data_IF_816528099062
#
_entry.id   IF_816528099062
#
_cell.length_a   1.000
_cell.length_b   1.000
_cell.length_c   1.000
_cell.angle_alpha   90.00
_cell.angle_beta   90.00
_cell.angle_gamma   90.00
#
_symmetry.space_group_name_H-M   'P 1'
#
loop_
_entity.id
_entity.type
_entity.pdbx_description
1 polymer ?
#
# COMPACT_ATOMS: atom_id res chain seq x y z
N UNK A 1 7.26 -13.55 16.72
CA UNK A 1 6.17 -13.36 15.76
C UNK A 1 5.10 -13.85 15.76
N UNK A 2 3.90 -12.63 16.04
CA UNK A 2 2.16 -13.33 15.96
C UNK A 2 1.93 -13.67 14.50
N UNK A 3 1.73 -15.65 14.26
CA UNK A 3 1.16 -15.45 13.11
C UNK A 3 -0.03 -15.30 13.24
N UNK A 4 -0.56 -15.16 12.20
CA UNK A 4 -2.14 -14.76 11.78
C UNK A 4 -2.66 -15.84 11.28
N UNK A 5 -3.81 -16.17 11.89
CA UNK A 5 -5.02 -17.48 11.10
C UNK A 5 -6.10 -16.80 10.66
N UNK A 6 -6.17 -16.99 9.11
CA UNK A 6 -7.50 -16.68 9.24
C UNK A 6 -8.55 -17.14 8.50
N UNK A 7 -9.71 -17.28 9.19
CA UNK A 7 -10.89 -18.20 8.59
C UNK A 7 -11.97 -17.17 7.84
N UNK A 8 -12.79 -18.27 7.04
CA UNK A 8 -13.88 -17.70 5.92
C UNK A 8 -14.45 -16.60 6.89
N UNK A 9 -15.20 -16.98 7.91
CA UNK A 9 -15.95 -16.00 8.94
C UNK A 9 -15.17 -14.82 9.39
N UNK A 10 -13.97 -14.60 9.17
CA UNK A 10 -13.42 -12.96 9.06
C UNK A 10 -13.87 -12.31 8.47
N UNK A 11 -13.99 -13.05 7.27
CA UNK A 11 -14.12 -11.83 5.97
C UNK A 11 -15.75 -11.35 6.10
N UNK A 12 -16.66 -12.18 6.53
CA UNK A 12 -18.10 -11.41 6.34
C UNK A 12 -18.47 -9.92 6.33
N UNK A 13 -17.71 -9.08 7.30
CA UNK A 13 -17.87 -7.61 7.32
C UNK A 13 -18.09 -7.45 6.03
N UNK A 14 -17.27 -7.46 4.73
CA UNK A 14 -16.91 -7.11 3.73
C UNK A 14 -17.90 -7.54 2.87
N UNK A 15 -19.31 -8.35 3.17
CA UNK A 15 -20.72 -8.27 2.46
C UNK A 15 -21.43 -6.43 2.24
N UNK A 16 -21.56 -6.00 1.11
CA UNK A 16 -22.20 -4.28 0.97
C UNK A 16 -20.98 -3.74 0.61
N UNK A 17 -19.99 -4.25 1.10
CA UNK A 17 -19.13 -2.95 1.41
C UNK A 17 -18.75 -2.84 -0.69
N UNK A 18 -17.80 -1.16 -0.67
CA UNK A 18 -17.73 -0.60 -1.48
C UNK A 18 -15.88 0.02 -1.86
N UNK A 19 -15.16 -0.85 -2.13
CA UNK A 19 -13.76 -1.10 -2.47
C UNK A 19 -13.04 -0.47 -3.52
N UNK A 20 -12.12 0.01 -3.66
CA UNK A 20 -11.14 0.30 -4.64
C UNK A 20 -10.54 -0.40 -4.54
N UNK A 21 -9.61 -0.80 -5.82
CA UNK A 21 -8.72 -1.76 -5.96
C UNK A 21 -7.94 -1.17 -7.12
N UNK A 22 -6.63 -0.81 -6.93
CA UNK A 22 -5.64 -0.23 -7.91
C UNK A 22 -4.81 -1.69 -8.59
N UNK A 23 -4.63 -1.94 -9.95
CA UNK A 23 -3.72 -2.96 -10.73
C UNK A 23 -4.97 -4.06 -10.68
N UNK A 24 -5.86 -3.77 -10.27
CA UNK A 24 -6.84 -5.36 -10.36
C UNK A 24 -7.36 -6.29 -11.32
N UNK A 25 -6.87 -5.91 -12.35
CA UNK A 25 -6.80 -6.47 -13.83
C UNK A 25 -5.63 -7.83 -13.84
N UNK A 26 -5.13 -8.00 -12.68
CA UNK A 26 -4.03 -8.97 -12.60
C UNK A 26 -3.33 -9.58 -11.80
N UNK A 27 -2.79 -10.71 -11.23
CA UNK A 27 -1.55 -11.11 -10.31
C UNK A 27 -2.66 -10.68 -8.74
N UNK A 28 -2.44 -10.55 -7.49
CA UNK A 28 -2.62 -10.17 -6.34
C UNK A 28 -3.67 -9.21 -6.68
N UNK A 29 -4.16 -8.02 -7.15
CA UNK A 29 -5.22 -7.58 -7.65
C UNK A 29 -6.36 -8.28 -8.11
N UNK A 30 -5.97 -8.95 -8.87
CA UNK A 30 -7.42 -9.64 -9.69
C UNK A 30 -7.98 -10.51 -8.53
N UNK A 31 -6.89 -11.57 -7.99
CA UNK A 31 -7.42 -12.61 -7.17
C UNK A 31 -8.00 -11.49 -5.79
N UNK A 32 -7.62 -10.87 -5.66
CA UNK A 32 -8.43 -9.76 -4.57
C UNK A 32 -9.63 -9.04 -4.63
N UNK A 33 -10.01 -9.19 -6.06
CA UNK A 33 -11.61 -8.19 -6.91
C UNK A 33 -12.38 -9.49 -6.41
N UNK A 34 -11.22 -10.89 -7.20
CA UNK A 34 -11.88 -12.05 -7.35
C UNK A 34 -12.99 -12.59 -5.58
N UNK A 35 -12.03 -12.23 -4.95
CA UNK A 35 -11.90 -12.76 -3.36
C UNK A 35 -13.75 -12.28 -2.89
N UNK A 36 -13.67 -10.51 -2.95
CA UNK A 36 -14.28 -9.14 -2.50
C UNK A 36 -15.89 -9.52 -3.33
N UNK A 37 -15.74 -9.72 -5.00
CA UNK A 37 -17.06 -10.14 -5.17
C UNK A 37 -17.78 -11.41 -4.89
N UNK A 38 -17.02 -11.92 -4.56
CA UNK A 38 -17.65 -13.64 -3.61
C UNK A 38 -17.76 -13.49 -2.67
N UNK A 39 -17.38 -12.57 -1.86
CA UNK A 39 -17.66 -12.04 -0.96
C UNK A 39 -19.40 -11.09 -0.17
N UNK A 40 -19.68 -10.70 -1.72
CA UNK A 40 -20.76 -9.70 -1.95
C UNK A 40 -20.50 -8.39 -1.62
N UNK A 41 -18.71 -7.63 -1.82
CA UNK A 41 -18.68 -6.25 -1.64
C UNK A 41 -18.87 -6.01 -3.39
N UNK A 42 -18.90 -4.65 -3.18
CA UNK A 42 -18.98 -3.84 -4.80
C UNK A 42 -17.37 -3.40 -4.69
N UNK A 43 -16.88 -3.90 -5.92
CA UNK A 43 -15.60 -3.71 -6.28
C UNK A 43 -15.82 -2.62 -7.62
N UNK A 44 -14.40 -1.18 -7.68
CA UNK A 44 -14.60 -0.51 -8.84
C UNK A 44 -12.31 -0.79 -8.51
N UNK A 45 -12.14 -1.56 -9.65
CA UNK A 45 -11.26 -1.83 -10.42
C UNK A 45 -10.38 -0.74 -11.15
N UNK A 46 -9.28 -0.01 -10.77
CA UNK A 46 -8.53 0.62 -11.42
C UNK A 46 -7.15 0.34 -12.02
N UNK A 47 -7.35 0.18 -13.07
CA UNK A 47 -6.13 -0.32 -14.13
C UNK A 47 -5.91 0.03 -15.32
N UNK A 48 -4.84 0.08 -15.62
CA UNK A 48 -4.43 0.63 -16.90
C UNK A 48 -5.25 -0.27 -18.05
N UNK A 49 -5.72 -1.40 -18.08
CA UNK A 49 -5.80 -2.66 -18.99
C UNK A 49 -7.39 -3.31 -18.16
N UNK A 50 -7.86 -3.84 -18.90
CA UNK A 50 -9.64 -4.63 -18.45
C UNK A 50 -9.05 -5.69 -18.36
N UNK A 51 -9.61 -6.71 -17.46
CA UNK A 51 -9.07 -7.92 -17.11
C UNK A 51 -10.00 -8.61 -18.56
N UNK A 52 -9.71 -9.73 -18.91
CA UNK A 52 -10.14 -10.54 -19.99
C UNK A 52 -11.34 -11.32 -19.28
N UNK A 53 -11.39 -11.77 -18.00
CA UNK A 53 -12.41 -12.84 -17.31
C UNK A 53 -13.50 -11.83 -17.04
N UNK A 54 -14.26 -12.48 -17.67
CA UNK A 54 -15.99 -12.47 -17.20
C UNK A 54 -16.10 -12.28 -15.45
N UNK A 55 -16.49 -10.85 -14.91
CA UNK A 55 -16.22 -10.32 -13.61
C UNK A 55 -18.00 -11.00 -13.16
N UNK A 56 -18.11 -11.65 -12.10
CA UNK A 56 -19.47 -11.78 -11.35
C UNK A 56 -19.87 -10.79 -10.22
N UNK A 57 -21.02 -10.01 -10.15
CA UNK A 57 -21.57 -9.55 -9.02
C UNK A 57 -21.05 -7.97 -9.36
N UNK A 58 -21.12 -6.91 -8.52
CA UNK A 58 -21.06 -5.52 -8.42
C UNK A 58 -19.64 -5.26 -8.95
N UNK A 59 -19.30 -5.22 -10.12
CA UNK A 59 -18.28 -4.88 -10.59
C UNK A 59 -17.75 -3.70 -11.30
N UNK A 60 -16.84 -2.74 -11.19
CA UNK A 60 -16.51 -1.08 -12.51
C UNK A 60 -15.73 -1.42 -12.24
N UNK A 61 -14.55 -1.26 -13.80
CA UNK A 61 -13.90 -0.78 -14.15
C UNK A 61 -13.82 0.58 -14.46
N UNK A 62 -12.88 1.19 -14.04
CA UNK A 62 -12.29 2.44 -14.51
C UNK A 62 -10.74 2.68 -15.04
N UNK A 63 -10.59 2.79 -16.11
CA UNK A 63 -9.18 2.94 -16.59
C UNK A 63 -8.11 3.82 -15.96
N UNK A 64 -7.46 3.68 -15.32
CA UNK A 64 -6.13 3.97 -14.42
C UNK A 64 -5.18 3.92 -14.10
N UNK A 65 -3.89 4.60 -15.01
CA UNK A 65 -2.74 4.74 -14.63
C UNK A 65 -2.52 5.82 -13.52
N UNK A 66 -1.99 5.06 -12.13
CA UNK A 66 -1.49 5.09 -11.09
C UNK A 66 -0.67 6.29 -10.97
N UNK A 67 0.36 6.85 -11.75
CA UNK A 67 1.11 7.61 -12.36
C UNK A 67 0.49 9.01 -12.37
N UNK A 68 -0.86 8.90 -12.66
CA UNK A 68 -1.42 10.10 -13.20
C UNK A 68 -2.52 10.90 -12.42
N UNK A 69 -2.24 11.89 -11.97
CA UNK A 69 -3.09 12.46 -10.99
C UNK A 69 -4.57 12.30 -11.42
N UNK A 70 -4.92 12.67 -12.76
CA UNK A 70 -5.85 13.20 -12.93
C UNK A 70 -6.87 11.89 -13.37
N UNK A 71 -6.06 10.28 -13.80
CA UNK A 71 -6.80 9.35 -13.83
C UNK A 71 -7.38 8.98 -12.37
N UNK A 72 -6.12 8.85 -11.46
CA UNK A 72 -6.48 8.36 -10.21
C UNK A 72 -7.83 9.46 -9.36
N UNK A 73 -7.90 11.18 -9.58
CA UNK A 73 -9.42 11.55 -9.97
C UNK A 73 -9.98 10.86 -9.94
N UNK A 74 -10.14 10.49 -11.51
CA UNK A 74 -11.94 9.79 -12.11
C UNK A 74 -11.89 8.74 -11.25
N UNK A 75 -11.20 8.28 -11.07
CA UNK A 75 -11.41 6.68 -10.23
C UNK A 75 -12.00 6.91 -8.93
N UNK A 76 -11.53 7.74 -8.18
CA UNK A 76 -11.99 8.03 -6.82
C UNK A 76 -13.38 8.61 -7.18
N UNK A 77 -13.74 10.20 -7.97
CA UNK A 77 -14.90 10.15 -8.18
C UNK A 77 -15.88 9.81 -8.99
N UNK A 78 -15.63 9.00 -9.72
CA UNK A 78 -16.36 7.71 -10.24
C UNK A 78 -16.83 6.98 -9.37
N UNK A 79 -16.15 6.04 -8.51
CA UNK A 79 -16.71 5.48 -7.76
C UNK A 79 -17.56 6.10 -6.68
N UNK A 80 -17.45 7.24 -6.25
CA UNK A 80 -18.20 8.03 -5.48
C UNK A 80 -19.63 8.60 -5.61
N UNK A 81 -19.51 8.43 -7.38
CA UNK A 81 -20.63 8.97 -8.00
C UNK A 81 -21.73 7.58 -7.98
N UNK A 82 -20.98 6.25 -8.57
CA UNK A 82 -21.83 5.31 -8.47
C UNK A 82 -22.35 4.85 -7.11
N UNK A 83 -21.33 4.95 -6.10
CA UNK A 83 -22.04 4.31 -4.49
C UNK A 83 -22.41 4.84 -4.10
N UNK A 84 -21.98 6.61 -3.86
CA UNK A 84 -22.22 7.40 -3.17
C UNK A 84 -21.02 7.75 -1.79
N UNK A 85 -20.43 6.32 -1.35
CA UNK A 85 -19.86 6.16 -0.55
C UNK A 85 -17.94 5.73 -1.11
N UNK A 86 -16.65 4.79 0.12
CA UNK A 86 -15.91 4.19 -0.51
C UNK A 86 -16.00 3.88 1.10
N UNK A 87 -15.31 2.18 1.34
CA UNK A 87 -14.87 2.20 2.55
C UNK A 87 -13.78 1.76 2.73
N UNK A 88 -13.05 0.82 1.61
CA UNK A 88 -11.89 0.26 1.53
C UNK A 88 -10.98 0.84 0.31
N UNK A 89 -9.46 0.98 0.19
CA UNK A 89 -9.37 1.04 -0.66
C UNK A 89 -8.04 0.21 -0.58
N UNK A 90 -7.76 -1.35 -2.03
CA UNK A 90 -6.65 -1.37 -2.23
C UNK A 90 -5.49 -0.56 -3.07
N UNK A 91 -4.69 -0.56 -2.12
CA UNK A 91 -3.03 0.40 -3.26
C UNK A 91 -2.20 -0.97 -3.64
N UNK A 92 -2.86 -1.38 -4.86
CA UNK A 92 -1.68 -2.37 -4.64
C UNK A 92 -1.15 -2.49 -6.00
N UNK A 93 -1.40 -1.43 -7.13
CA UNK A 93 -0.80 -1.31 -8.12
C UNK A 93 0.76 -0.94 -8.09
N UNK A 94 1.44 -1.72 -9.45
CA UNK A 94 3.08 -2.01 -9.21
C UNK A 94 3.22 -2.58 -10.51
N UNK A 95 4.27 -2.44 -10.56
CA UNK A 95 5.37 -2.81 -11.83
C UNK A 95 6.75 -3.64 -11.02
N UNK A 96 7.17 -4.60 -12.19
CA UNK A 96 8.53 -4.54 -11.39
C UNK A 96 9.66 -4.06 -12.37
N UNK A 97 11.12 -4.50 -11.66
CA UNK A 97 12.01 -3.58 -12.31
C UNK A 97 12.59 -2.98 -13.65
N UNK A 98 12.84 -2.01 -14.08
CA UNK A 98 12.98 -0.88 -15.13
C UNK A 98 14.44 -0.61 -15.18
N UNK A 99 14.91 -0.42 -14.26
CA UNK A 99 16.83 0.02 -14.41
C UNK A 99 17.69 -0.51 -13.86
N UNK A 100 18.86 -0.90 -14.65
CA UNK A 100 20.21 -1.26 -14.54
C UNK A 100 21.22 -0.50 -14.07
N UNK A 101 21.50 -0.02 -12.98
CA UNK A 101 22.48 0.95 -12.34
C UNK A 101 23.72 -0.01 -12.38
N UNK A 102 24.15 -1.20 -12.64
CA UNK A 102 25.84 -1.63 -13.51
C UNK A 102 25.77 -1.31 -15.34
N UNK A 103 24.99 -1.72 -15.78
CA UNK A 103 25.17 -1.33 -17.43
C UNK A 103 24.36 -0.46 -17.96
N UNK A 104 24.84 1.40 -17.81
CA UNK A 104 23.98 2.12 -18.13
C UNK A 104 23.87 2.44 -19.29
N UNK A 105 23.33 2.75 -20.44
CA UNK A 105 22.78 2.90 -21.99
C UNK A 105 23.54 3.82 -22.16
N UNK A 106 23.99 4.12 -23.23
CA UNK A 106 25.35 4.99 -23.82
C UNK A 106 23.98 5.77 -25.06
N UNK A 107 23.81 7.40 -24.97
CA UNK A 107 23.65 8.00 -25.87
C UNK A 107 24.46 7.80 -27.55
N UNK A 108 23.96 8.57 -28.62
CA UNK A 108 24.80 8.46 -30.07
C UNK A 108 26.28 9.12 -29.44
N UNK A 109 26.15 10.26 -28.59
CA UNK A 109 27.55 11.29 -28.25
C UNK A 109 28.38 10.26 -27.34
N UNK A 110 27.95 9.11 -26.73
CA UNK A 110 28.98 8.30 -25.31
C UNK A 110 28.06 8.67 -24.14
N UNK A 111 27.49 9.59 -24.28
CA UNK A 111 26.96 9.97 -22.80
C UNK A 111 26.26 9.15 -22.31
N UNK A 112 26.41 8.78 -20.98
CA UNK A 112 24.85 8.23 -20.18
C UNK A 112 23.72 8.32 -19.99
N UNK A 113 22.93 7.62 -20.46
CA UNK A 113 21.46 7.86 -20.30
C UNK A 113 20.86 7.54 -19.21
N UNK A 114 19.96 8.57 -18.59
CA UNK A 114 19.44 8.48 -17.40
C UNK A 114 18.35 7.66 -17.49
N UNK A 115 18.61 6.78 -16.60
CA UNK A 115 17.67 5.16 -15.68
C UNK A 115 16.57 5.87 -15.40
N UNK A 116 15.67 4.95 -16.56
CA UNK A 116 13.89 5.09 -16.22
C UNK A 116 13.65 4.99 -14.72
N UNK A 117 12.76 6.37 -14.16
CA UNK A 117 12.22 6.66 -13.18
C UNK A 117 10.74 5.64 -13.32
N UNK A 118 9.98 5.19 -14.17
CA UNK A 118 8.71 4.66 -14.16
C UNK A 118 8.67 3.55 -13.00
N UNK A 119 9.60 3.08 -12.47
CA UNK A 119 8.93 2.39 -11.23
C UNK A 119 8.57 3.29 -10.66
N UNK A 120 9.48 4.15 -10.01
CA UNK A 120 9.03 5.29 -9.01
C UNK A 120 8.00 6.12 -8.99
N UNK A 121 7.52 6.13 -10.46
CA UNK A 121 6.19 7.01 -10.91
C UNK A 121 5.21 6.03 -10.47
N UNK A 122 5.22 4.79 -10.69
CA UNK A 122 3.91 3.61 -10.44
C UNK A 122 3.90 3.01 -9.13
N UNK A 123 5.26 2.78 -8.50
CA UNK A 123 4.96 1.58 -7.67
C UNK A 123 5.34 2.40 -6.10
N UNK A 124 6.22 3.82 -6.31
CA UNK A 124 5.99 4.44 -5.28
C UNK A 124 5.46 5.80 -4.70
N UNK A 125 5.23 6.90 -6.10
CA UNK A 125 4.66 8.10 -6.27
C UNK A 125 3.20 8.18 -6.60
N UNK A 126 2.69 6.73 -7.45
CA UNK A 126 1.28 6.25 -7.54
C UNK A 126 0.94 5.79 -5.96
N UNK A 127 1.49 5.01 -5.47
CA UNK A 127 1.00 4.51 -3.77
C UNK A 127 0.85 5.66 -3.35
N UNK A 128 1.70 6.75 -3.03
CA UNK A 128 1.46 7.67 -1.86
C UNK A 128 0.17 8.12 -2.79
N UNK A 129 -0.13 8.73 -4.06
CA UNK A 129 -0.94 9.91 -4.82
C UNK A 129 -2.45 9.20 -4.04
N UNK A 130 -2.34 7.35 -5.08
CA UNK A 130 -4.15 6.68 -4.16
C UNK A 130 -3.91 6.76 -2.80
N UNK A 131 -3.41 6.67 -1.85
CA UNK A 131 -3.43 6.66 -0.07
C UNK A 131 -3.63 8.13 -0.04
N UNK A 132 -3.12 9.16 -0.78
CA UNK A 132 -3.39 10.44 -0.45
C UNK A 132 -4.93 10.55 -0.64
N UNK A 133 -5.48 10.73 -2.21
CA UNK A 133 -6.93 10.35 -2.20
C UNK A 133 -7.80 9.23 -1.51
N UNK A 134 -7.39 8.36 -0.96
CA UNK A 134 -8.36 7.52 -0.02
C UNK A 134 -8.51 8.37 1.02
N UNK A 135 -7.45 8.38 2.03
CA UNK A 135 -7.61 9.68 3.28
C UNK A 135 -8.32 11.25 2.58
N UNK A 136 -8.05 11.35 1.60
CA UNK A 136 -9.18 12.84 1.32
C UNK A 136 -10.71 12.36 1.29
N UNK A 137 -11.04 11.13 0.57
CA UNK A 137 -12.43 10.90 0.37
C UNK A 137 -12.93 10.17 2.04
N UNK A 138 -12.29 9.58 2.57
CA UNK A 138 -12.52 8.36 4.03
C UNK A 138 -12.81 9.38 5.00
N UNK A 139 -12.01 10.32 5.58
CA UNK A 139 -12.01 11.96 6.29
C UNK A 139 -13.18 12.60 6.03
N UNK A 140 -13.67 12.38 5.06
CA UNK A 140 -15.05 13.05 4.68
C UNK A 140 -16.49 12.57 4.49
N UNK A 141 -16.36 11.10 5.50
CA UNK A 141 -17.25 10.37 5.76
C UNK A 141 -17.52 10.46 7.44
N UNK A 142 -18.86 9.65 7.59
CA UNK A 142 -18.76 9.27 8.94
C UNK A 142 -18.59 8.39 9.66
N UNK A 143 -18.09 7.32 8.93
CA UNK A 143 -17.92 5.97 8.93
C UNK A 143 -16.27 5.51 8.81
N UNK A 144 -15.70 6.55 8.05
CA UNK A 144 -14.22 6.47 7.95
C UNK A 144 -13.89 5.26 6.90
N UNK A 145 -12.91 4.45 7.11
CA UNK A 145 -12.64 3.56 6.04
C UNK A 145 -11.73 2.84 6.80
N UNK A 146 -10.33 2.09 5.39
CA UNK A 146 -9.16 1.63 5.97
C UNK A 146 -8.92 1.28 4.57
N UNK A 147 -7.28 1.83 4.23
CA UNK A 147 -6.58 1.95 3.67
C UNK A 147 -5.25 0.22 3.92
N UNK A 148 -5.31 -0.33 2.92
CA UNK A 148 -4.32 -2.17 2.74
C UNK A 148 -2.95 -1.61 1.42
N UNK A 149 -2.16 -1.34 1.86
CA UNK A 149 -0.83 -1.05 0.84
C UNK A 149 -0.42 -2.26 0.57
N UNK A 150 -0.09 -2.96 -0.94
CA UNK A 150 0.76 -3.53 -1.28
C UNK A 150 2.20 -3.06 -1.08
N UNK A 151 2.84 -4.08 -0.16
CA UNK A 151 4.54 -3.57 -0.43
C UNK A 151 5.14 -4.92 -0.84
N UNK A 152 6.16 -5.17 0.51
CA UNK A 152 7.02 -6.40 -0.49
C UNK A 152 8.09 -6.87 0.33
N UNK A 153 8.41 -8.23 0.84
CA UNK A 153 9.57 -8.92 1.26
C UNK A 153 10.97 -8.16 0.95
N UNK A 154 10.65 -7.60 -0.40
CA UNK A 154 12.17 -6.52 -0.75
C UNK A 154 12.45 -6.00 0.16
N UNK A 155 11.42 -4.46 0.61
CA UNK A 155 11.32 -3.57 1.42
C UNK A 155 12.05 -3.56 2.79
N UNK A 156 12.20 -5.20 3.39
CA UNK A 156 12.71 -5.70 4.58
C UNK A 156 14.11 -6.24 4.73
N UNK A 157 14.74 -6.38 3.44
CA UNK A 157 16.16 -6.84 3.01
C UNK A 157 16.77 -5.92 1.82
N UNK A 158 17.97 -6.50 2.07
CA UNK A 158 19.33 -6.47 0.72
C UNK A 158 18.86 -7.77 -0.86
N UNK A 159 18.15 -6.96 -1.46
CA UNK A 159 17.86 -7.21 -2.48
C UNK A 159 18.18 -6.60 -4.12
N UNK A 160 18.62 -7.68 -5.18
CA UNK A 160 19.56 -7.08 -6.15
C UNK A 160 18.68 -5.85 -7.03
N UNK A 161 17.57 -6.08 -7.16
CA UNK A 161 16.53 -5.26 -8.10
C UNK A 161 16.86 -3.92 -7.25
N UNK A 162 17.57 -2.70 -7.51
CA UNK A 162 18.29 -1.55 -6.89
C UNK A 162 16.74 -0.95 -6.89
N UNK A 163 15.87 -0.47 -8.02
CA UNK A 163 15.18 0.50 -7.87
C UNK A 163 13.65 -0.37 -7.60
N UNK A 164 13.89 -1.62 -7.36
CA UNK A 164 12.19 -2.00 -7.37
C UNK A 164 12.50 -2.03 -5.67
N UNK A 165 13.49 -2.71 -5.09
CA UNK A 165 13.81 -2.29 -4.02
C UNK A 165 13.65 -1.24 -3.24
N UNK A 166 14.41 0.20 -3.61
CA UNK A 166 14.16 0.95 -3.22
C UNK A 166 12.64 1.66 -3.25
N UNK A 167 12.10 1.55 -3.98
CA UNK A 167 10.50 1.78 -4.20
C UNK A 167 9.94 0.46 -3.25
N UNK A 168 9.84 -0.41 -2.90
CA UNK A 168 9.40 -1.26 -1.93
C UNK A 168 10.16 -0.80 -0.29
N UNK A 169 11.18 -0.30 0.18
CA UNK A 169 11.71 0.30 1.14
C UNK A 169 10.80 1.45 1.60
N UNK A 170 10.96 2.49 0.31
CA UNK A 170 10.03 3.68 0.29
C UNK A 170 8.80 3.64 0.71
N UNK A 171 7.84 2.29 0.00
CA UNK A 171 6.46 2.14 0.45
C UNK A 171 6.16 1.94 2.29
N UNK A 172 7.33 0.75 2.57
CA UNK A 172 6.88 0.27 3.62
C UNK A 172 7.24 1.63 4.91
N UNK A 173 7.90 2.61 4.34
CA UNK A 173 8.32 3.73 5.54
C UNK A 173 7.83 4.62 4.92
N UNK A 174 6.49 4.47 3.79
CA UNK A 174 5.73 5.41 4.04
C UNK A 174 4.57 4.91 4.75
N UNK A 175 3.81 3.56 4.71
CA UNK A 175 2.77 3.15 5.64
C UNK A 175 3.06 3.44 6.82
N UNK A 176 3.95 3.20 7.39
CA UNK A 176 4.80 3.18 8.74
C UNK A 176 4.51 4.94 8.72
N UNK A 177 4.96 6.11 8.52
CA UNK A 177 4.71 6.82 9.09
C UNK A 177 3.73 7.92 8.50
N UNK A 178 2.75 7.04 8.12
CA UNK A 178 1.16 7.60 7.44
C UNK A 178 0.12 7.33 8.68
N UNK A 179 0.77 5.74 9.13
CA UNK A 179 0.14 5.34 10.53
C UNK A 179 0.23 6.49 11.66
N UNK A 180 1.90 6.93 11.78
CA UNK A 180 1.82 7.70 13.21
C UNK A 180 1.60 9.33 12.65
N UNK A 181 1.50 9.42 11.55
CA UNK A 181 0.72 10.75 11.35
C UNK A 181 -0.92 10.95 11.59
N UNK A 182 -1.88 10.03 11.33
CA UNK A 182 -2.96 9.67 11.57
C UNK A 182 -3.45 9.49 12.54
N UNK A 183 -2.63 8.98 13.66
CA UNK A 183 -2.99 8.74 15.48
C UNK A 183 -2.78 10.02 15.95
N UNK A 184 -1.39 10.41 15.73
CA UNK A 184 -1.18 12.03 16.03
C UNK A 184 -2.15 12.79 15.52
N UNK A 185 -2.83 12.72 14.59
CA UNK A 185 -4.01 13.91 13.90
C UNK A 185 -5.09 13.89 14.58
N UNK A 186 -5.47 12.54 15.30
CA UNK A 186 -6.64 12.29 16.31
C UNK A 186 -7.66 12.55 15.39
N UNK A 187 -8.24 12.27 13.89
CA UNK A 187 -9.09 12.38 13.36
C UNK A 187 -10.44 11.98 13.98
N UNK A 188 -11.23 12.67 13.96
CA UNK A 188 -12.78 12.13 14.41
C UNK A 188 -13.54 10.79 13.86
N UNK A 189 -13.16 10.85 12.70
CA UNK A 189 -13.29 9.50 11.61
C UNK A 189 -12.16 9.00 11.66
N UNK A 190 -12.47 7.48 12.25
CA UNK A 190 -11.31 6.19 11.60
C UNK A 190 -11.06 5.95 10.55
N UNK A 191 -9.39 6.23 10.44
CA UNK A 191 -8.92 5.93 8.81
C UNK A 191 -7.78 4.82 9.20
N UNK A 192 -7.97 3.58 8.86
CA UNK A 192 -7.18 2.52 9.28
C UNK A 192 -6.26 2.51 7.89
N UNK A 193 -4.53 1.86 8.47
CA UNK A 193 -3.94 1.89 7.61
C UNK A 193 -3.15 0.68 7.78
N UNK A 194 -3.28 -0.67 6.99
CA UNK A 194 -1.95 -1.67 6.93
C UNK A 194 -1.55 -1.51 5.68
N UNK A 195 -0.02 -2.65 5.63
CA UNK A 195 0.81 -3.32 4.70
C UNK A 195 1.53 -4.27 4.87
N UNK A 196 1.15 -4.65 3.75
CA UNK A 196 1.50 -6.09 2.80
C UNK A 196 2.61 -6.49 2.64
N UNK A 197 3.91 -7.26 3.22
CA UNK A 197 4.95 -7.67 3.03
C UNK A 197 4.93 -8.83 1.82
N UNK A 198 4.22 -9.17 0.84
CA UNK A 198 4.54 -10.48 0.19
C UNK A 198 5.88 -10.94 -0.72
N UNK A 199 6.13 -12.25 -0.02
CA UNK A 199 7.04 -12.79 -1.15
C UNK A 199 6.95 -13.49 -2.13
N UNK A 200 7.38 -14.18 -2.66
CA UNK A 200 7.90 -14.78 -3.89
C UNK A 200 5.85 -15.16 -4.10
N UNK A 201 5.21 -14.53 -5.22
CA UNK A 201 4.05 -14.46 -5.34
C UNK A 201 3.72 -14.47 -7.34
N UNK A 202 2.72 -15.46 -7.37
CA UNK A 202 2.76 -15.51 -8.86
C UNK A 202 1.88 -14.48 -8.98
N UNK A 203 2.29 -13.62 -10.03
CA UNK A 203 2.00 -12.26 -10.40
C UNK A 203 2.27 -11.94 -11.90
N UNK A 204 1.40 -10.84 -12.79
CA UNK A 204 2.52 -10.28 -13.70
C UNK A 204 4.00 -9.53 -14.17
N UNK A 205 4.03 -9.37 -12.67
CA UNK A 205 5.39 -7.93 -12.74
C UNK A 205 6.49 -8.83 -13.14
N UNK A 206 6.59 -10.29 -12.94
CA UNK A 206 7.95 -10.81 -13.41
C UNK A 206 7.35 -12.05 -14.21
N UNK A 207 6.80 -11.76 -15.63
CA UNK A 207 6.51 -13.05 -16.79
C UNK A 207 7.40 -13.99 -16.35
N UNK A 208 7.18 -15.44 -16.36
CA UNK A 208 8.34 -16.46 -16.82
C UNK A 208 9.04 -16.98 -15.42
N UNK A 209 8.92 -15.79 -14.03
CA UNK A 209 9.53 -15.84 -12.87
C UNK A 209 9.34 -17.41 -12.00
N UNK A 210 7.74 -17.89 -12.33
CA UNK A 210 7.81 -18.85 -11.74
C UNK A 210 8.19 -20.40 -12.91
N UNK A 211 8.41 -20.31 -13.42
CA UNK A 211 9.19 -21.05 -13.86
C UNK A 211 10.65 -21.21 -13.91
N UNK A 212 11.20 -20.01 -13.95
CA UNK A 212 12.77 -20.07 -13.14
C UNK A 212 12.60 -20.37 -12.29
N UNK A 213 11.90 -20.09 -11.06
CA UNK A 213 12.02 -20.41 -9.67
C UNK A 213 12.14 -21.98 -9.22
N UNK A 214 10.67 -22.35 -10.04
CA UNK A 214 10.55 -23.81 -10.05
C UNK A 214 11.60 -25.33 -10.43
N UNK A 215 12.69 -24.36 -11.44
CA UNK A 215 14.14 -24.83 -11.95
C UNK A 215 14.99 -25.05 -10.59
N UNK A 216 14.57 -23.89 -9.90
CA UNK A 216 15.87 -23.93 -8.76
C UNK A 216 15.23 -24.24 -7.28
N UNK A 217 13.99 -24.69 -6.98
CA UNK A 217 13.01 -25.57 -6.77
C UNK A 217 12.48 -24.44 -5.15
N UNK A 218 12.19 -23.45 -5.69
CA UNK A 218 12.03 -22.42 -4.62
C UNK A 218 10.17 -22.48 -5.10
N UNK A 219 9.44 -22.26 -3.99
CA UNK A 219 8.18 -22.34 -4.33
C UNK A 219 7.49 -21.07 -4.58
N UNK A 220 6.98 -20.64 -5.53
CA UNK A 220 5.78 -19.21 -5.68
C UNK A 220 4.17 -19.77 -4.70
N UNK A 221 4.14 -18.87 -4.41
CA UNK A 221 3.03 -18.91 -3.48
C UNK A 221 1.64 -18.03 -4.66
N UNK A 222 0.26 -18.78 -4.60
CA UNK A 222 -0.75 -18.07 -5.64
C UNK A 222 -1.35 -16.64 -5.23
N UNK A 223 -1.40 -16.17 -5.48
CA UNK A 223 -1.94 -14.51 -5.55
C UNK A 223 -3.10 -14.61 -4.74
N UNK A 224 -3.81 -15.55 -4.39
CA UNK A 224 -5.16 -15.77 -3.70
C UNK A 224 -4.68 -15.91 -2.34
N UNK A 225 -3.73 -15.99 -1.66
CA UNK A 225 -3.33 -16.34 -0.51
C UNK A 225 -2.88 -14.70 0.21
N UNK A 226 -2.44 -13.70 -0.99
CA UNK A 226 -2.40 -12.52 -0.59
C UNK A 226 -3.27 -11.53 -0.52
N UNK A 227 -4.44 -11.99 -1.37
CA UNK A 227 -5.81 -11.51 -1.65
C UNK A 227 -6.93 -11.87 -0.40
N UNK A 228 -6.39 -12.78 0.38
CA UNK A 228 -7.54 -13.33 1.64
C UNK A 228 -6.71 -12.71 2.73
N UNK A 229 -5.40 -12.01 2.59
CA UNK A 229 -4.55 -11.33 3.51
C UNK A 229 -5.18 -9.76 3.60
N UNK A 230 -5.31 -9.10 2.80
CA UNK A 230 -5.14 -8.06 2.00
C UNK A 230 -7.06 -7.72 2.48
N UNK A 231 -8.34 -8.56 2.03
CA UNK A 231 -9.46 -8.71 2.39
C UNK A 231 -9.31 -8.88 4.49
N UNK A 232 -8.63 -9.59 4.86
CA UNK A 232 -8.31 -9.81 6.32
C UNK A 232 -8.30 -8.49 6.60
N UNK A 233 -7.45 -7.63 6.37
CA UNK A 233 -6.79 -6.54 7.07
C UNK A 233 -7.81 -5.06 6.52
N UNK A 234 -8.92 -5.17 5.75
CA UNK A 234 -9.91 -4.37 5.57
C UNK A 234 -10.78 -5.22 6.37
N UNK A 235 -11.16 -6.24 6.38
CA UNK A 235 -12.53 -6.85 7.44
C UNK A 235 -12.11 -6.58 9.07
N UNK A 236 -11.22 -7.09 9.30
CA UNK A 236 -10.61 -6.73 11.04
C UNK A 236 -10.30 -5.41 11.25
N UNK A 237 -11.58 -4.51 12.24
CA UNK A 237 -11.61 -3.33 12.56
C UNK A 237 -10.55 -2.95 13.55
N UNK A 238 -9.84 -4.15 14.40
CA UNK A 238 -9.03 -3.95 15.33
C UNK A 238 -7.71 -3.51 14.42
N UNK A 239 -7.25 -3.48 13.61
CA UNK A 239 -6.08 -3.56 12.90
C UNK A 239 -5.80 -2.49 12.64
N UNK A 240 -4.89 -1.81 13.21
CA UNK A 240 -4.05 -0.44 12.43
C UNK A 240 -2.55 -0.54 12.59
N UNK A 241 -1.63 0.27 11.73
CA UNK A 241 -0.34 -0.30 11.66
C UNK A 241 0.53 -1.05 11.26
N UNK A 242 -0.33 -2.31 11.52
CA UNK A 242 0.00 -3.48 11.20
C UNK A 242 0.98 -3.61 9.44
N UNK A 243 2.03 -4.18 9.11
CA UNK A 243 3.29 -4.63 8.79
C UNK A 243 3.02 -6.57 8.94
N UNK A 244 2.25 -6.39 7.49
CA UNK A 244 2.08 -8.17 7.66
C UNK A 244 2.71 -9.26 6.78
N UNK A 245 4.50 -9.53 6.91
CA UNK A 245 4.55 -10.21 6.00
C UNK A 245 4.12 -11.98 5.38
N UNK A 246 4.07 -12.17 4.01
CA UNK A 246 3.22 -13.03 3.76
C UNK A 246 4.08 -13.84 2.97
N UNK A 247 4.16 -15.02 3.32
CA UNK A 247 5.22 -15.91 2.76
C UNK A 247 4.30 -17.62 2.97
N UNK A 248 4.00 -18.31 1.99
CA UNK A 248 3.78 -19.58 1.82
C UNK A 248 2.49 -19.95 2.51
N UNK A 249 1.87 -19.01 2.68
CA UNK A 249 0.26 -19.15 3.36
C UNK A 249 0.62 -18.84 4.55
N UNK A 250 1.85 -18.66 5.10
CA UNK A 250 1.89 -17.48 6.50
C UNK A 250 1.58 -16.27 6.49
N UNK A 251 0.92 -15.61 7.53
CA UNK A 251 0.74 -14.64 8.06
C UNK A 251 1.82 -13.70 8.91
N UNK A 252 2.83 -13.19 8.90
CA UNK A 252 3.25 -12.48 10.28
C UNK A 252 3.49 -11.29 10.00
N UNK A 253 2.91 -10.97 11.16
CA UNK A 253 3.04 -9.56 11.91
C UNK A 253 4.52 -9.07 12.31
N UNK A 254 5.37 -7.83 11.58
CA UNK A 254 6.36 -8.02 11.53
C UNK A 254 6.98 -6.54 12.33
N UNK A 255 5.63 -5.43 11.91
CA UNK A 255 6.22 -4.28 12.30
C UNK A 255 6.76 -3.86 14.20
N UNK A 256 4.94 -4.32 14.71
CA UNK A 256 5.39 -4.33 16.33
C UNK A 256 6.31 -5.45 17.09
N UNK A 257 6.20 -6.89 16.66
CA UNK A 257 7.28 -7.82 16.81
C UNK A 257 8.54 -7.69 16.45
N UNK A 258 9.09 -6.78 15.53
CA UNK A 258 10.66 -7.05 14.89
C UNK A 258 10.82 -5.36 14.95
N UNK A 259 10.58 -4.85 14.36
CA UNK A 259 11.06 -3.44 13.88
C UNK A 259 11.12 -2.39 14.42
N UNK A 260 9.79 -2.34 15.68
CA UNK A 260 9.73 -1.67 16.56
C UNK A 260 10.90 -1.57 17.80
N UNK A 261 10.47 -2.48 17.99
CA UNK A 261 11.28 -3.58 19.36
C UNK A 261 12.81 -3.39 18.87
N UNK A 262 13.41 -3.84 17.70
CA UNK A 262 14.99 -2.80 17.26
C UNK A 262 15.29 -1.83 17.08
N UNK A 263 14.13 -1.07 16.72
CA UNK A 263 14.88 0.58 16.67
C UNK A 263 14.79 0.97 18.01
N UNK A 264 13.95 0.69 19.24
CA UNK A 264 13.86 0.56 20.22
C UNK A 264 15.24 0.62 21.32
N UNK A 265 15.93 -0.71 20.80
CA UNK A 265 17.23 -1.64 21.62
C UNK A 265 18.24 -0.61 20.66
N UNK A 266 18.05 0.25 19.31
CA UNK A 266 18.85 0.59 18.90
C UNK A 266 19.02 2.70 19.90
N UNK A 267 17.95 2.79 20.12
CA UNK A 267 17.65 3.90 20.48
C UNK A 267 17.88 4.37 22.51
N UNK A 268 17.53 2.76 22.83
CA UNK A 268 18.10 3.32 24.31
C UNK A 268 17.05 3.69 25.00
N UNK A 269 17.22 4.62 26.34
CA UNK A 269 16.45 5.71 26.89
C UNK A 269 16.58 7.02 26.04
N UNK A 270 16.68 7.23 25.04
CA UNK A 270 16.39 8.28 24.34
C UNK A 270 14.91 8.89 23.46
N UNK A 271 14.95 9.54 23.81
CA UNK A 271 13.05 9.76 23.05
C UNK A 271 13.58 9.79 21.49
N UNK A 272 12.27 9.22 21.15
CA UNK A 272 12.17 8.71 19.66
C UNK A 272 11.97 10.13 18.41
N UNK A 273 12.40 9.90 17.48
CA UNK A 273 12.05 11.23 16.36
C UNK A 273 10.86 11.61 16.75
N UNK A 274 10.01 10.99 16.58
CA UNK A 274 8.29 11.55 16.56
C UNK A 274 7.74 11.43 17.88
N UNK A 275 8.54 10.89 18.99
CA UNK A 275 8.49 11.85 20.43
C UNK A 275 8.60 13.36 20.42
N UNK A 276 9.81 13.19 19.95
CA UNK A 276 10.33 14.95 19.36
C UNK A 276 9.61 15.78 19.12
N UNK A 277 9.51 15.45 17.76
CA UNK A 277 8.23 16.10 17.05
C UNK A 277 6.81 16.73 17.49
N UNK A 278 6.04 15.29 18.18
CA UNK A 278 4.93 15.68 19.20
C UNK A 278 5.32 16.76 20.40
N UNK A 279 6.15 16.69 20.85
CA UNK A 279 6.75 17.60 21.98
C UNK A 279 6.91 18.95 21.23
N UNK A 280 7.40 19.22 20.05
CA UNK A 280 7.64 20.28 19.00
C UNK A 280 6.13 21.02 18.75
N UNK A 281 5.23 20.11 18.33
CA UNK A 281 4.21 20.82 18.18
C UNK A 281 3.28 21.15 19.30
N UNK A 282 3.40 20.27 20.00
CA UNK A 282 2.38 20.75 21.85
C UNK A 282 3.44 22.16 22.17
N UNK A 283 5.13 22.42 22.34
CA UNK A 283 5.65 23.46 22.25
C UNK A 283 4.86 25.18 21.69
N UNK A 284 4.88 24.37 20.22
CA UNK A 284 4.15 25.67 19.25
C UNK A 284 2.84 26.27 19.46
N UNK A 285 2.29 25.29 19.78
CA UNK A 285 0.42 25.28 19.98
C UNK A 285 0.59 26.38 21.20
N UNK A 286 1.04 25.80 22.40
CA UNK A 286 1.28 26.94 23.76
C UNK A 286 2.37 27.92 23.40
N UNK A 287 2.89 28.46 22.18
CA UNK A 287 3.76 29.75 21.89
C UNK A 287 5.11 29.47 22.53
N UNK A 288 5.29 28.40 23.31
CA UNK A 288 6.83 28.30 23.60
C UNK A 288 7.86 28.21 22.80
N UNK A 289 7.58 27.97 21.54
CA UNK A 289 8.32 28.13 20.41
C UNK A 289 8.13 28.04 19.13
N UNK A 290 8.65 29.74 18.30
CA UNK A 290 7.98 29.42 17.39
C UNK A 290 8.92 28.41 16.23
N UNK A 291 8.68 27.32 15.56
CA UNK A 291 9.22 26.76 14.35
C UNK A 291 8.67 27.29 13.40
N UNK A 292 9.94 27.65 12.10
CA UNK A 292 9.66 28.17 11.20
C UNK A 292 9.26 27.11 10.18
N UNK A 293 8.14 27.46 9.15
CA UNK A 293 7.54 26.67 8.65
C UNK A 293 8.16 25.57 7.53
N UNK A 294 9.31 25.91 7.67
CA UNK A 294 10.34 25.29 6.67
C UNK A 294 11.16 24.26 7.22
N UNK A 295 10.68 23.92 8.56
CA UNK A 295 11.19 22.48 9.46
C UNK A 295 10.63 22.14 9.58
N UNK A 296 8.87 21.95 9.47
CA UNK A 296 8.05 20.76 9.62
C UNK A 296 7.51 21.15 8.23
N UNK A 297 7.42 20.30 7.43
CA UNK A 297 6.84 20.44 6.31
C UNK A 297 5.70 20.51 5.69
N UNK A 298 4.89 20.67 7.22
CA UNK A 298 3.52 21.05 7.03
C UNK A 298 3.08 22.05 7.72
N UNK A 299 2.03 22.82 7.12
CA UNK A 299 1.31 23.77 7.82
C UNK A 299 -0.06 23.73 8.04
N UNK A 300 -0.46 23.38 9.11
CA UNK A 300 -2.42 22.86 9.03
C UNK A 300 -3.19 23.90 8.32
N UNK A 301 -3.74 23.90 6.85
CA UNK A 301 -4.86 24.89 6.65
C UNK A 301 -5.64 24.61 7.44
N UNK A 302 -6.62 25.65 8.38
CA UNK A 302 -7.71 25.70 9.11
C UNK A 302 -8.54 25.42 7.82
N UNK A 303 -9.24 24.67 7.86
CA UNK A 303 -10.49 24.19 7.22
C UNK A 303 -11.72 23.63 8.08
#
# INVERSE_FOLDING_TARGET
MTELTIEDKDLASLEGKVIIVTGGSSGIGLATVELLLSLGASVVCGDVQATEEEMKGAYTFIRTDVSIWKELLALFNGTKNIYGHIDHVFVNAGIGPRADYLSMQLDENGDAVEPSGQLFDVSLKGVVNTSALAIFHLRRQEEGGSIVITGSATGLQRFRAVDYATAKHGVLGFGRALVARLEAAQLPTPIRVNTLAPSWTDSNILPSLKSLLSEINVEVQPASVVARCAAYLMADTSRNGQLIHVQRGKYAEVDEALLLPMYRRINGDSLSEDDVLGRLEEAETYGMVRVQPQCVGYVPSKF
#
